data_IF_991675276765
#
_entry.id   IF_991675276765
#
_cell.length_a   1.000
_cell.length_b   1.000
_cell.length_c   1.000
_cell.angle_alpha   90.00
_cell.angle_beta   90.00
_cell.angle_gamma   90.00
#
_symmetry.space_group_name_H-M   'P 1'
#
loop_
_entity.id
_entity.type
_entity.pdbx_description
1 polymer ?
#
# COMPACT_ATOMS: atom_id res chain seq x y z
N UNK A 1 20.44 -1.23 -17.07
CA UNK A 1 19.31 -1.51 -16.44
C UNK A 1 18.13 -1.56 -17.05
N UNK A 2 17.97 -1.27 -18.18
CA UNK A 2 16.52 -1.64 -18.85
C UNK A 2 16.35 -3.06 -19.42
N UNK A 3 17.42 -3.26 -19.59
CA UNK A 3 17.29 -4.94 -19.83
C UNK A 3 16.68 -6.27 -18.67
N UNK A 4 17.04 -5.41 -17.46
CA UNK A 4 16.99 -7.20 -16.85
C UNK A 4 15.61 -6.58 -15.94
N UNK A 5 14.70 -5.29 -16.44
CA UNK A 5 12.79 -5.61 -15.74
C UNK A 5 12.08 -6.03 -16.94
N UNK A 6 12.83 -5.82 -17.96
CA UNK A 6 12.39 -6.29 -19.41
C UNK A 6 11.77 -8.35 -18.76
N UNK A 7 12.92 -8.76 -18.19
CA UNK A 7 13.31 -10.39 -17.66
C UNK A 7 12.58 -10.67 -17.15
N UNK A 8 12.12 -9.47 -16.25
CA UNK A 8 11.71 -10.16 -14.73
C UNK A 8 9.89 -9.86 -15.13
N UNK A 9 9.63 -8.75 -16.10
CA UNK A 9 8.36 -8.74 -16.50
C UNK A 9 7.81 -10.35 -17.28
N UNK A 10 8.98 -10.50 -18.42
CA UNK A 10 8.73 -11.92 -18.87
C UNK A 10 8.46 -12.91 -18.12
N UNK A 11 9.01 -12.96 -17.03
CA UNK A 11 9.24 -14.57 -16.27
C UNK A 11 7.79 -14.26 -15.11
N UNK A 12 7.11 -13.19 -15.16
CA UNK A 12 6.02 -13.19 -14.59
C UNK A 12 4.94 -13.37 -15.49
N UNK A 13 5.05 -13.42 -16.90
CA UNK A 13 3.93 -13.42 -17.75
C UNK A 13 3.99 -15.32 -17.85
N UNK A 14 5.27 -15.57 -18.00
CA UNK A 14 5.69 -16.80 -18.53
C UNK A 14 5.25 -18.25 -17.45
N UNK A 15 4.61 -17.92 -16.42
CA UNK A 15 4.40 -18.61 -15.26
C UNK A 15 2.54 -18.82 -15.09
N UNK A 16 1.71 -17.89 -15.40
CA UNK A 16 0.62 -17.45 -16.16
C UNK A 16 0.27 -18.55 -17.13
N UNK A 17 1.13 -17.74 -18.24
CA UNK A 17 0.23 -18.70 -19.18
C UNK A 17 0.52 -19.80 -20.07
N UNK A 18 1.65 -20.05 -19.40
CA UNK A 18 2.49 -21.31 -19.43
C UNK A 18 1.08 -22.91 -18.59
N UNK A 19 0.90 -21.67 -17.92
CA UNK A 19 -0.98 -22.68 -17.85
C UNK A 19 -2.21 -23.46 -18.47
N UNK A 20 -1.79 -22.18 -19.63
CA UNK A 20 -3.22 -21.99 -20.18
C UNK A 20 -2.53 -22.45 -21.87
N UNK A 21 -1.48 -22.48 -21.98
CA UNK A 21 -0.69 -23.54 -23.27
C UNK A 21 -0.70 -22.33 -24.63
N UNK A 22 -0.60 -21.16 -24.38
CA UNK A 22 -0.55 -19.84 -25.55
C UNK A 22 0.47 -19.13 -25.70
N UNK A 23 1.90 -19.41 -24.86
CA UNK A 23 2.98 -18.67 -25.45
C UNK A 23 3.85 -19.79 -25.77
N UNK A 24 4.51 -19.06 -27.06
CA UNK A 24 6.37 -19.78 -27.39
C UNK A 24 7.15 -18.95 -26.53
N UNK A 25 7.91 -19.46 -25.77
CA UNK A 25 8.74 -18.82 -24.65
C UNK A 25 10.09 -18.39 -25.38
N UNK A 26 10.19 -18.92 -27.08
CA UNK A 26 10.71 -17.70 -27.74
C UNK A 26 10.75 -16.78 -28.27
N UNK A 27 9.50 -16.48 -28.64
CA UNK A 27 9.37 -15.56 -29.27
C UNK A 27 8.78 -14.01 -28.44
N UNK A 28 9.60 -13.12 -28.77
CA UNK A 28 9.13 -11.57 -28.11
C UNK A 28 7.92 -11.47 -28.34
N UNK A 29 6.87 -10.65 -27.81
CA UNK A 29 5.73 -10.50 -27.39
C UNK A 29 5.50 -9.59 -28.91
N UNK A 30 4.70 -9.37 -29.97
CA UNK A 30 4.25 -8.47 -30.77
C UNK A 30 3.84 -7.49 -30.40
N UNK A 31 3.74 -6.39 -31.31
CA UNK A 31 3.44 -4.77 -31.04
C UNK A 31 1.85 -4.28 -30.83
N UNK A 32 0.96 -5.65 -31.26
CA UNK A 32 -0.55 -5.79 -30.80
C UNK A 32 -0.66 -6.57 -29.32
N UNK A 33 0.17 -7.45 -29.02
CA UNK A 33 0.53 -8.14 -27.45
C UNK A 33 0.87 -6.78 -26.84
N UNK A 34 1.84 -5.87 -27.01
CA UNK A 34 2.57 -4.68 -26.09
C UNK A 34 1.39 -3.76 -26.23
N UNK A 35 1.00 -3.62 -27.05
CA UNK A 35 -1.05 -2.10 -27.05
C UNK A 35 -1.47 -2.49 -26.55
N UNK A 36 -2.04 -4.32 -26.02
CA UNK A 36 -3.00 -4.56 -25.16
C UNK A 36 -2.56 -4.33 -24.18
N UNK A 37 -1.13 -5.26 -23.65
CA UNK A 37 -0.75 -4.85 -21.99
C UNK A 37 -0.99 -3.06 -21.72
N UNK A 38 -0.56 -2.23 -22.66
CA UNK A 38 -0.55 -1.17 -21.65
C UNK A 38 -1.83 -0.47 -21.22
N UNK A 39 -3.14 -1.01 -22.54
CA UNK A 39 -4.42 -0.74 -22.55
C UNK A 39 -4.98 -0.87 -21.07
N UNK A 40 -4.44 -2.47 -20.58
CA UNK A 40 -5.05 -2.95 -19.18
C UNK A 40 -4.63 -2.61 -18.07
N UNK A 41 -2.92 -2.20 -18.30
CA UNK A 41 -1.94 -1.70 -16.72
C UNK A 41 -1.70 -0.48 -16.49
N UNK A 42 -1.38 0.54 -18.16
CA UNK A 42 -1.17 1.45 -18.30
C UNK A 42 0.23 1.46 -19.18
N UNK A 43 0.44 2.99 -19.46
CA UNK A 43 1.91 2.89 -20.00
C UNK A 43 2.98 2.51 -18.93
N UNK A 44 4.59 1.99 -19.59
CA UNK A 44 5.80 1.82 -18.91
C UNK A 44 6.21 3.29 -18.38
N UNK A 45 5.40 4.58 -18.76
CA UNK A 45 5.77 5.63 -17.65
C UNK A 45 4.66 6.14 -16.51
N UNK A 46 3.51 5.46 -16.62
CA UNK A 46 2.59 5.09 -15.73
C UNK A 46 2.97 4.49 -14.29
N UNK A 47 3.55 2.84 -14.88
CA UNK A 47 4.09 2.32 -13.66
C UNK A 47 5.24 2.93 -12.73
N UNK A 48 6.32 3.30 -13.68
CA UNK A 48 7.05 4.17 -13.46
C UNK A 48 6.57 5.25 -12.22
N UNK A 49 5.65 6.00 -13.02
CA UNK A 49 5.61 7.24 -12.07
C UNK A 49 4.61 7.14 -10.36
N UNK A 50 3.90 6.00 -10.76
CA UNK A 50 3.46 4.99 -9.66
C UNK A 50 4.38 4.19 -8.27
N UNK A 51 5.18 4.32 -8.85
CA UNK A 51 6.14 3.40 -8.34
C UNK A 51 7.02 4.26 -7.23
N UNK A 52 7.60 5.51 -8.23
CA UNK A 52 8.22 6.77 -7.42
C UNK A 52 7.19 7.02 -6.35
N UNK A 53 6.39 7.36 -6.81
CA UNK A 53 5.22 7.93 -5.92
C UNK A 53 5.08 7.39 -4.71
N UNK A 54 4.93 6.10 -4.35
CA UNK A 54 5.05 5.12 -3.64
C UNK A 54 6.50 5.03 -2.64
N UNK A 55 7.39 5.37 -3.59
CA UNK A 55 8.93 5.31 -2.70
C UNK A 55 8.76 6.62 -2.07
N UNK A 56 8.10 7.69 -2.50
CA UNK A 56 8.51 8.69 -1.56
C UNK A 56 7.50 8.75 -0.66
N UNK A 57 6.08 8.13 -0.55
CA UNK A 57 5.29 8.20 0.82
C UNK A 57 5.94 6.98 1.79
N UNK A 58 6.68 6.19 0.86
CA UNK A 58 7.85 5.00 2.40
C UNK A 58 8.65 6.05 2.88
N UNK A 59 9.18 6.59 2.20
CA UNK A 59 10.24 7.24 2.33
C UNK A 59 10.05 8.45 3.38
N UNK A 60 9.20 8.84 3.35
CA UNK A 60 8.37 9.68 4.10
C UNK A 60 7.92 9.17 5.27
N UNK A 61 7.21 8.50 5.25
CA UNK A 61 6.92 7.22 6.38
C UNK A 61 7.34 7.12 7.25
N UNK A 62 8.67 6.49 6.66
CA UNK A 62 9.82 6.02 7.48
C UNK A 62 10.47 6.92 7.81
N UNK A 63 10.97 8.32 7.84
CA UNK A 63 11.66 9.50 8.19
C UNK A 63 10.96 9.64 9.36
N UNK A 64 9.77 9.20 9.52
CA UNK A 64 9.02 9.71 11.11
C UNK A 64 9.08 7.96 11.96
N UNK A 65 9.88 7.17 11.96
CA UNK A 65 9.86 6.09 12.63
C UNK A 65 10.50 6.53 14.23
N UNK A 66 9.64 6.02 15.16
CA UNK A 66 10.02 6.55 16.42
C UNK A 66 8.92 7.91 17.29
N UNK A 67 8.78 8.57 15.98
CA UNK A 67 7.99 9.88 16.78
C UNK A 67 6.98 9.21 17.87
N UNK A 68 6.46 10.40 18.76
CA UNK A 68 5.74 9.94 19.72
C UNK A 68 4.19 10.06 19.28
N UNK A 69 3.32 9.58 19.86
CA UNK A 69 2.38 9.22 19.75
C UNK A 69 1.72 10.00 20.54
N UNK A 70 0.12 11.20 19.89
CA UNK A 70 -0.20 12.29 20.56
C UNK A 70 -1.95 12.30 19.99
N UNK A 71 -2.69 12.04 20.66
CA UNK A 71 -4.29 11.57 20.41
C UNK A 71 -4.41 13.43 19.99
N UNK A 72 -5.32 13.39 18.17
CA UNK A 72 -5.51 14.95 17.97
C UNK A 72 -4.02 15.18 17.26
N UNK A 73 -2.65 14.68 17.29
CA UNK A 73 -1.65 15.52 16.66
C UNK A 73 -1.57 14.75 15.31
N UNK A 74 -0.96 15.92 14.29
CA UNK A 74 -1.02 15.53 12.80
C UNK A 74 0.12 16.05 12.26
N UNK A 75 1.21 15.79 12.96
CA UNK A 75 2.98 16.03 12.72
C UNK A 75 3.60 17.44 13.04
N UNK A 76 4.06 17.93 12.61
CA UNK A 76 5.09 16.81 12.42
C UNK A 76 5.89 15.76 13.34
N UNK A 77 6.15 16.77 14.65
CA UNK A 77 6.69 16.28 16.27
C UNK A 77 5.70 14.87 16.88
N UNK A 78 4.39 14.99 16.90
CA UNK A 78 3.29 13.95 17.07
C UNK A 78 2.87 13.32 16.17
N UNK A 79 2.21 12.34 16.38
CA UNK A 79 0.87 11.61 15.54
C UNK A 79 0.40 11.11 16.30
N UNK A 80 -1.20 11.19 15.56
CA UNK A 80 -2.18 9.97 16.07
C UNK A 80 -2.11 8.98 14.71
N UNK A 81 -2.93 7.82 14.75
CA UNK A 81 -2.99 7.37 13.52
C UNK A 81 -3.17 7.96 12.29
N UNK A 82 -4.21 8.68 12.10
CA UNK A 82 -5.11 9.39 11.14
C UNK A 82 -4.37 10.42 10.51
N UNK A 83 -3.78 10.94 11.46
CA UNK A 83 -2.67 12.00 11.55
C UNK A 83 -1.17 11.94 10.59
N UNK A 84 -0.79 10.55 11.07
CA UNK A 84 -0.04 10.50 10.33
C UNK A 84 0.25 9.68 8.81
N UNK A 85 -1.05 9.35 8.78
CA UNK A 85 -1.14 8.47 7.47
C UNK A 85 -1.62 10.09 6.22
N UNK A 86 -2.43 10.81 7.06
CA UNK A 86 -2.88 12.27 6.35
C UNK A 86 -1.16 12.87 6.10
N UNK A 87 -0.62 12.91 6.96
CA UNK A 87 0.50 14.00 6.94
C UNK A 87 1.78 13.25 5.86
N UNK A 88 1.69 12.20 6.05
CA UNK A 88 2.94 11.30 4.48
C UNK A 88 2.21 11.66 3.38
N UNK A 89 0.83 11.44 3.22
CA UNK A 89 0.14 11.29 1.67
C UNK A 89 0.29 13.26 1.22
N UNK A 90 0.04 13.81 2.21
CA UNK A 90 -0.04 15.54 2.11
C UNK A 90 1.44 15.75 1.63
N UNK A 91 2.44 15.46 2.24
CA UNK A 91 3.56 16.13 2.02
C UNK A 91 4.35 15.18 0.50
N UNK A 92 3.58 14.00 -0.16
CA UNK A 92 4.48 13.92 -0.98
C UNK A 92 3.20 13.66 -2.27
N UNK A 93 2.27 14.27 -2.20
CA UNK A 93 1.32 13.86 -2.91
C UNK A 93 0.47 15.22 -3.36
N UNK A 94 0.03 15.83 -2.06
CA UNK A 94 -0.91 17.33 -1.56
C UNK A 94 -1.91 16.59 -1.62
N UNK A 95 -2.27 15.46 -1.52
CA UNK A 95 -3.45 14.61 -1.79
C UNK A 95 -4.06 14.88 0.00
N UNK A 96 -5.64 14.98 0.27
CA UNK A 96 -6.81 14.78 1.40
C UNK A 96 -7.11 14.08 1.59
N UNK A 97 -6.42 12.52 2.27
CA UNK A 97 -7.19 11.29 2.08
C UNK A 97 -8.05 11.45 2.94
N UNK A 98 -8.28 12.53 3.54
CA UNK A 98 -9.46 12.31 4.68
C UNK A 98 -8.85 12.83 6.53
N UNK A 99 -10.13 13.46 7.43
CA UNK A 99 -9.27 13.64 8.33
C UNK A 99 -9.10 13.35 9.76
N UNK A 100 -9.87 11.50 9.41
CA UNK A 100 -9.50 10.67 10.49
C UNK A 100 -9.62 9.37 9.63
N UNK A 101 -9.45 8.08 10.80
CA UNK A 101 -9.80 6.89 10.45
C UNK A 101 -10.92 6.03 9.44
N UNK A 102 -12.06 7.25 10.30
CA UNK A 102 -13.34 6.36 9.56
C UNK A 102 -13.33 7.31 8.06
N UNK A 103 -13.24 8.40 8.22
CA UNK A 103 -12.99 9.24 7.06
C UNK A 103 -12.26 9.27 5.63
N UNK A 104 -10.83 8.97 5.95
CA UNK A 104 -10.19 7.89 4.82
C UNK A 104 -10.18 6.56 4.64
N UNK A 105 -11.13 5.42 5.52
CA UNK A 105 -11.85 4.44 5.18
C UNK A 105 -13.19 4.88 3.83
N UNK A 106 -13.43 5.50 4.14
CA UNK A 106 -14.86 5.95 3.32
C UNK A 106 -14.66 6.45 2.55
N UNK A 107 -13.82 7.40 2.17
CA UNK A 107 -13.21 8.04 0.82
C UNK A 107 -12.18 7.60 -0.25
N UNK A 108 -11.56 6.46 0.35
CA UNK A 108 -10.51 5.81 -0.54
C UNK A 108 -11.35 4.69 -1.43
N UNK A 109 -10.80 4.45 -2.10
CA UNK A 109 -11.31 2.99 -3.25
C UNK A 109 -10.84 2.00 -1.84
N UNK A 110 -11.87 1.24 -1.92
CA UNK A 110 -12.18 -0.21 -1.33
C UNK A 110 -11.03 -1.04 -2.26
N UNK A 111 -10.23 -1.79 -1.38
CA UNK A 111 -9.01 -2.97 -2.38
C UNK A 111 -9.55 -4.12 -1.44
N UNK A 112 -9.55 -5.38 -1.93
CA UNK A 112 -9.41 -6.77 -1.06
C UNK A 112 -8.11 -6.67 -0.68
N UNK A 113 -7.84 -7.95 0.07
CA UNK A 113 -6.70 -8.51 0.81
C UNK A 113 -5.52 -8.80 -0.04
N UNK A 114 -5.96 -9.41 -1.12
CA UNK A 114 -4.99 -9.88 -2.27
C UNK A 114 -4.50 -9.24 -3.03
N UNK A 115 -5.45 -7.62 -2.84
CA UNK A 115 -4.88 -6.69 -4.00
C UNK A 115 -4.04 -5.83 -3.19
N UNK A 116 -3.49 -5.85 -2.31
CA UNK A 116 -2.77 -5.15 -1.68
C UNK A 116 -1.43 -5.13 -2.24
N UNK A 117 -0.76 -3.52 -1.89
CA UNK A 117 0.25 -3.41 -2.21
C UNK A 117 0.66 -2.26 -0.80
N UNK A 118 2.22 -2.35 -1.38
CA UNK A 118 3.01 -1.21 -0.63
C UNK A 118 2.03 0.20 -0.47
N UNK A 119 2.02 1.15 0.38
CA UNK A 119 1.72 2.49 0.27
C UNK A 119 -0.22 2.24 0.23
N UNK A 120 -0.68 1.52 0.72
CA UNK A 120 -1.76 1.18 0.40
C UNK A 120 -2.47 1.04 1.98
N UNK A 121 -3.55 1.96 2.33
CA UNK A 121 -4.27 2.09 3.86
C UNK A 121 -4.44 0.66 4.35
N UNK A 122 -4.20 0.68 5.11
CA UNK A 122 -4.92 -0.93 6.43
C UNK A 122 -5.53 -0.22 7.73
N UNK A 123 -6.72 -0.94 7.40
CA UNK A 123 -7.87 -0.31 8.69
C UNK A 123 -8.33 -1.44 9.67
N UNK A 124 -8.31 -1.03 11.10
CA UNK A 124 -8.29 -2.15 12.30
C UNK A 124 -9.69 -1.67 12.99
N UNK A 125 -10.14 -2.10 14.25
CA UNK A 125 -10.94 -1.73 15.19
C UNK A 125 -9.77 -1.50 15.69
N UNK A 126 -10.66 -0.46 17.04
CA UNK A 126 -9.56 0.07 18.41
C UNK A 126 -10.77 -0.26 19.82
N UNK A 127 -10.40 -0.13 20.94
CA UNK A 127 -11.03 -0.45 22.38
C UNK A 127 -12.07 1.14 22.02
N UNK A 128 -12.22 1.61 21.22
CA UNK A 128 -13.21 3.50 21.50
C UNK A 128 -14.15 2.43 20.54
N UNK A 129 -13.59 2.51 19.18
CA UNK A 129 -14.18 2.07 17.84
C UNK A 129 -15.25 1.08 17.68
N UNK A 130 -15.34 0.14 18.93
CA UNK A 130 -15.99 -0.99 19.20
C UNK A 130 -15.95 -2.07 17.62
N UNK A 131 -16.91 -2.06 16.91
CA UNK A 131 -17.32 -3.11 15.61
C UNK A 131 -16.80 -2.29 14.60
N UNK A 132 -16.22 -0.54 14.63
CA UNK A 132 -16.20 0.45 13.92
C UNK A 132 -14.79 0.61 13.49
N UNK A 133 -14.21 1.13 12.37
CA UNK A 133 -12.98 1.96 11.84
C UNK A 133 -12.35 2.37 13.11
N UNK A 134 -11.47 2.18 13.90
CA UNK A 134 -11.03 3.19 14.56
C UNK A 134 -9.24 3.63 14.54
N UNK A 135 -8.34 2.67 13.77
CA UNK A 135 -6.98 2.90 13.55
C UNK A 135 -6.88 2.25 12.43
N UNK A 136 -5.48 3.03 11.88
CA UNK A 136 -5.35 3.30 10.32
C UNK A 136 -3.57 2.50 10.36
N UNK A 137 -2.83 2.63 9.45
CA UNK A 137 -1.35 2.44 8.83
C UNK A 137 -1.64 2.11 7.58
N UNK A 138 -0.45 2.42 7.74
CA UNK A 138 0.43 2.42 5.61
C UNK A 138 0.91 0.94 5.62
N UNK A 139 0.43 0.30 4.49
CA UNK A 139 1.18 -1.01 4.36
C UNK A 139 2.52 -0.75 3.89
N UNK A 140 3.33 -1.07 4.71
CA UNK A 140 4.83 -1.34 4.05
C UNK A 140 5.39 -2.37 3.00
N UNK A 141 4.89 -4.00 3.13
CA UNK A 141 5.59 -5.31 2.66
C UNK A 141 4.12 -5.81 2.47
N UNK A 142 4.21 -6.66 1.75
CA UNK A 142 3.09 -7.97 1.06
C UNK A 142 4.00 -9.35 0.47
N UNK A 143 3.30 -10.04 1.74
CA UNK A 143 3.54 -11.36 1.27
C UNK A 143 2.62 -12.05 0.51
N UNK A 144 2.03 -12.27 -0.33
CA UNK A 144 1.00 -13.04 -1.29
C UNK A 144 0.89 -14.38 -1.06
N UNK A 145 1.86 -14.91 -0.68
CA UNK A 145 2.15 -16.55 -0.55
C UNK A 145 1.68 -16.72 1.01
N UNK A 146 1.98 -15.98 1.97
CA UNK A 146 1.00 -16.29 3.19
C UNK A 146 -0.14 -15.77 3.52
N UNK A 147 -0.48 -14.67 2.34
CA UNK A 147 -1.51 -13.88 2.65
C UNK A 147 -1.06 -13.17 4.02
N UNK A 148 -0.18 -12.61 4.31
CA UNK A 148 0.81 -11.05 5.18
C UNK A 148 1.04 -10.24 4.77
N UNK A 149 0.57 -9.39 5.69
CA UNK A 149 1.64 -7.75 5.49
C UNK A 149 2.17 -7.11 6.80
N UNK A 150 2.89 -6.18 6.90
CA UNK A 150 3.65 -5.19 7.69
C UNK A 150 3.13 -4.16 7.05
N UNK A 151 3.18 -3.40 8.24
CA UNK A 151 2.37 -1.79 8.14
C UNK A 151 3.22 -0.74 9.23
N UNK A 152 3.23 0.17 8.71
CA UNK A 152 3.81 1.43 9.23
C UNK A 152 2.23 1.97 9.94
N UNK A 153 2.32 2.14 11.17
CA UNK A 153 1.30 3.12 11.55
C UNK A 153 1.87 4.18 13.42
N UNK A 154 1.04 4.66 13.75
CA UNK A 154 1.09 5.55 14.99
C UNK A 154 0.56 4.78 16.15
N UNK A 155 1.37 3.88 16.78
CA UNK A 155 1.01 2.78 18.20
C UNK A 155 1.31 4.19 19.40
N UNK A 156 0.06 3.70 20.18
CA UNK A 156 -0.18 4.37 21.18
C UNK A 156 1.05 4.07 22.16
N UNK A 157 1.67 3.18 22.21
CA UNK A 157 2.61 2.70 22.97
C UNK A 157 3.98 2.61 22.60
N UNK A 158 4.26 2.78 20.94
CA UNK A 158 5.82 2.64 20.78
C UNK A 158 5.80 4.04 19.91
N UNK A 159 4.75 4.66 19.38
CA UNK A 159 4.91 5.65 18.81
C UNK A 159 4.83 5.32 17.13
N UNK A 160 5.62 6.12 16.37
CA UNK A 160 5.50 5.22 14.78
C UNK A 160 6.45 4.36 14.42
N UNK A 161 5.96 3.11 14.28
CA UNK A 161 6.69 1.80 14.10
C UNK A 161 5.78 1.09 13.48
N UNK A 162 6.83 -0.10 13.22
CA UNK A 162 6.06 -1.37 11.86
C UNK A 162 5.42 -2.57 12.77
N UNK A 163 4.51 -2.63 12.74
CA UNK A 163 3.86 -4.16 13.43
C UNK A 163 3.45 -5.09 12.15
N UNK A 164 3.08 -6.02 12.11
CA UNK A 164 2.88 -7.56 11.49
C UNK A 164 1.01 -7.62 11.29
N UNK A 165 0.85 -7.58 10.24
CA UNK A 165 -0.81 -8.65 10.19
C UNK A 165 -0.74 -9.90 10.70
N UNK A 166 -0.10 -10.42 11.05
CA UNK A 166 0.26 -11.61 12.15
C UNK A 166 0.30 -11.25 13.84
N UNK A 167 0.41 -9.94 14.07
CA UNK A 167 0.70 -9.81 15.30
C UNK A 167 -0.72 -10.27 15.65
N UNK A 168 -0.92 -10.92 17.29
CA UNK A 168 -2.27 -11.07 17.54
C UNK A 168 -2.81 -10.22 18.25
N UNK A 169 -2.70 -8.74 18.56
CA UNK A 169 -3.19 -7.48 18.38
C UNK A 169 -4.20 -7.16 17.21
N UNK A 170 -3.43 -7.45 15.81
CA UNK A 170 -3.70 -6.67 15.01
C UNK A 170 -4.28 -7.38 13.84
N UNK A 171 -4.40 -9.30 14.00
CA UNK A 171 -4.54 -10.06 13.19
C UNK A 171 -6.18 -10.16 13.22
N UNK A 172 -7.05 -9.72 14.87
CA UNK A 172 -8.14 -10.36 15.07
C UNK A 172 -9.17 -8.80 14.92
N UNK A 173 -8.23 -7.71 14.62
CA UNK A 173 -8.98 -6.56 14.40
C UNK A 173 -9.06 -5.91 13.08
N UNK A 174 -8.43 -6.28 12.30
CA UNK A 174 -8.71 -5.87 11.14
C UNK A 174 -9.76 -5.90 10.33
N UNK A 175 -10.32 -4.39 9.68
CA UNK A 175 -11.66 -4.51 8.67
C UNK A 175 -11.52 -4.54 7.44
N UNK A 176 -10.31 -3.95 6.61
CA UNK A 176 -10.10 -4.09 5.24
C UNK A 176 -9.42 -3.11 4.59
N UNK A 177 -8.95 -2.46 3.75
CA UNK A 177 -8.54 -1.79 2.75
C UNK A 177 -8.83 -1.07 1.84
N UNK A 178 -8.05 0.16 1.64
CA UNK A 178 -8.08 1.15 0.94
C UNK A 178 -6.97 1.90 0.10
N UNK A 179 -6.61 2.17 -1.36
CA UNK A 179 -6.15 2.85 -2.06
C UNK A 179 -6.32 4.25 -2.46
N UNK A 180 -5.14 4.63 -2.03
CA UNK A 180 -5.37 6.45 -2.43
C UNK A 180 -5.38 6.67 -3.49
N UNK A 181 -6.72 7.05 -4.42
CA UNK A 181 -6.34 7.28 -5.77
C UNK A 181 -5.60 8.80 -6.04
N UNK A 182 -4.05 7.98 -6.57
CA UNK A 182 -3.60 8.84 -7.14
C UNK A 182 -3.71 9.66 -8.72
#
# INVERSE_FOLDING_TARGET
>A
MKKLFIFALMLMLSMSDLALGKVNPDQAPDEEEIGNFDFIYGTQDDLNEAFEKTEMIMSEAFSHMGARYRSGAKGPSAFDCSGFTSYVYKQQTDLFIGASSRDQYARNIPITRDELQSGDLVFFTSPRSGRGVGHVGIVVDVDPINNTFTFIHASTNNGITINSSTDSGYARRYIGARRVQQ
#
